data_IF_454583374682
#
_entry.id   IF_454583374682
#
_cell.length_a   1.000
_cell.length_b   1.000
_cell.length_c   1.000
_cell.angle_alpha   90.00
_cell.angle_beta   90.00
_cell.angle_gamma   90.00
#
_symmetry.space_group_name_H-M   'P 1'
#
loop_
_entity.id
_entity.type
_entity.pdbx_description
1 polymer ?
#
# COMPACT_ATOMS: atom_id res chain seq x y z
N UNK A 1 11.52 -4.44 23.26
CA UNK A 1 10.99 -4.52 21.70
C UNK A 1 10.77 -5.73 21.19
N UNK A 2 8.97 -6.25 21.22
CA UNK A 2 8.68 -7.15 20.57
C UNK A 2 8.78 -6.68 18.88
N UNK A 3 10.12 -8.17 18.37
CA UNK A 3 10.06 -7.89 17.20
C UNK A 3 8.55 -8.17 16.47
N UNK A 4 8.17 -7.43 16.05
CA UNK A 4 7.06 -7.67 14.86
C UNK A 4 7.69 -8.49 14.41
N UNK A 5 6.15 -9.95 14.46
CA UNK A 5 6.87 -11.16 12.82
C UNK A 5 6.23 -10.56 12.01
N UNK A 6 7.27 -10.46 10.84
CA UNK A 6 6.46 -9.91 9.34
C UNK A 6 6.64 -11.49 8.85
N UNK A 7 5.16 -12.15 7.73
CA UNK A 7 5.26 -13.28 7.49
C UNK A 7 6.60 -13.10 6.32
N UNK A 8 6.75 -14.46 6.23
CA UNK A 8 7.83 -15.44 5.00
C UNK A 8 9.18 -15.54 5.88
N UNK A 9 9.26 -15.94 7.04
CA UNK A 9 10.63 -16.37 7.94
C UNK A 9 11.00 -17.74 7.81
N UNK A 10 10.60 -18.04 6.78
CA UNK A 10 11.30 -19.49 5.99
C UNK A 10 12.37 -19.88 6.76
N UNK A 11 13.34 -19.36 7.71
CA UNK A 11 14.77 -19.61 8.02
C UNK A 11 15.19 -19.96 9.07
N UNK A 12 13.93 -19.35 9.92
CA UNK A 12 14.51 -19.74 11.61
C UNK A 12 13.70 -21.06 12.15
N UNK A 13 12.96 -21.24 11.47
CA UNK A 13 11.50 -22.65 11.72
C UNK A 13 11.70 -23.85 10.61
N UNK A 14 11.56 -24.95 11.04
CA UNK A 14 11.01 -25.93 9.91
C UNK A 14 10.18 -25.41 9.52
N UNK A 15 9.53 -25.01 8.74
CA UNK A 15 8.40 -24.74 7.94
C UNK A 15 7.74 -25.78 6.82
N UNK A 16 6.44 -26.76 7.08
CA UNK A 16 5.96 -27.66 6.27
C UNK A 16 5.12 -26.88 5.08
N UNK A 17 4.35 -26.12 5.54
CA UNK A 17 4.01 -25.17 4.97
C UNK A 17 3.31 -23.89 4.96
N UNK A 18 3.65 -22.51 4.47
CA UNK A 18 3.70 -21.31 4.69
C UNK A 18 2.74 -20.31 4.18
N UNK A 19 1.18 -20.10 4.58
CA UNK A 19 0.50 -19.00 4.52
C UNK A 19 0.66 -17.58 4.67
N UNK A 20 2.28 -17.70 5.00
CA UNK A 20 2.02 -15.72 5.68
C UNK A 20 2.57 -14.99 4.70
N UNK A 21 2.83 -15.55 3.60
CA UNK A 21 3.16 -14.95 2.57
C UNK A 21 2.58 -15.04 1.12
N UNK A 22 2.11 -13.60 0.05
CA UNK A 22 1.16 -14.18 -0.65
C UNK A 22 1.61 -13.60 -2.15
N UNK A 23 2.85 -15.07 -2.34
CA UNK A 23 3.41 -15.57 -3.65
C UNK A 23 2.75 -16.03 -4.74
N UNK A 24 3.35 -15.87 -5.78
CA UNK A 24 2.71 -16.08 -7.18
C UNK A 24 3.10 -17.81 -6.99
N UNK A 25 2.33 -18.89 -7.33
CA UNK A 25 2.81 -19.70 -7.13
C UNK A 25 2.97 -20.44 -8.81
N UNK A 26 2.72 -19.66 -10.05
CA UNK A 26 2.86 -19.15 -11.15
C UNK A 26 4.35 -19.15 -11.46
N UNK A 27 5.33 -18.66 -10.72
CA UNK A 27 6.28 -17.85 -10.44
C UNK A 27 6.78 -16.73 -11.49
N UNK A 28 7.84 -16.47 -11.79
CA UNK A 28 8.18 -14.99 -12.52
C UNK A 28 7.96 -15.14 -13.97
N UNK A 29 7.15 -14.10 -14.90
CA UNK A 29 6.98 -14.39 -16.25
C UNK A 29 8.10 -14.57 -17.10
N UNK A 30 7.98 -15.48 -18.17
CA UNK A 30 9.17 -15.62 -19.18
C UNK A 30 10.09 -14.13 -19.58
N UNK A 31 9.37 -13.32 -19.74
CA UNK A 31 9.75 -12.46 -20.63
C UNK A 31 10.27 -11.30 -19.57
N UNK A 32 9.85 -11.57 -17.96
CA UNK A 32 10.45 -10.72 -16.93
C UNK A 32 11.96 -11.30 -16.77
N UNK A 33 11.71 -12.66 -16.96
CA UNK A 33 12.90 -13.22 -16.56
C UNK A 33 13.91 -13.34 -17.52
N UNK A 34 14.15 -12.72 -19.21
CA UNK A 34 14.79 -12.87 -19.93
C UNK A 34 15.45 -11.34 -19.94
N UNK A 35 14.35 -10.22 -19.44
CA UNK A 35 15.03 -9.17 -19.22
C UNK A 35 15.68 -8.63 -17.96
N UNK A 36 15.62 -9.56 -16.84
CA UNK A 36 16.72 -9.13 -15.81
C UNK A 36 18.02 -10.21 -15.87
N UNK A 37 17.69 -11.24 -16.48
CA UNK A 37 19.56 -12.00 -17.44
C UNK A 37 20.11 -10.68 -18.08
N UNK A 38 19.20 -9.83 -18.93
CA UNK A 38 20.11 -8.92 -19.71
C UNK A 38 20.61 -7.89 -18.99
N UNK A 39 19.68 -7.18 -17.79
CA UNK A 39 20.21 -6.08 -17.16
C UNK A 39 21.02 -6.62 -16.22
N UNK A 40 21.89 -7.94 -16.05
CA UNK A 40 23.32 -8.38 -15.23
C UNK A 40 24.27 -7.36 -16.00
N UNK A 41 24.39 -7.43 -16.78
CA UNK A 41 25.71 -6.37 -17.65
C UNK A 41 25.47 -5.05 -17.20
N UNK A 42 24.43 -4.76 -16.54
CA UNK A 42 24.44 -3.18 -16.37
C UNK A 42 24.27 -2.92 -15.01
N UNK A 43 24.33 -3.72 -14.11
CA UNK A 43 24.15 -4.16 -12.51
C UNK A 43 25.59 -3.14 -11.71
N UNK A 44 26.52 -3.06 -13.00
CA UNK A 44 27.84 -2.10 -12.12
C UNK A 44 27.63 -0.69 -12.33
N UNK A 45 26.75 -0.62 -13.50
CA UNK A 45 25.97 1.22 -13.41
C UNK A 45 25.17 1.93 -12.57
N UNK A 46 25.33 3.06 -11.94
CA UNK A 46 24.60 3.41 -11.63
C UNK A 46 22.91 3.84 -12.15
N UNK A 47 21.95 3.70 -11.11
CA UNK A 47 20.64 3.21 -11.41
C UNK A 47 20.63 5.28 -11.63
N UNK A 48 19.56 5.36 -12.27
CA UNK A 48 18.89 6.37 -13.02
C UNK A 48 17.98 6.97 -12.11
N UNK A 49 18.63 7.68 -10.99
CA UNK A 49 17.79 8.88 -9.65
C UNK A 49 16.20 9.22 -10.03
N UNK A 50 15.94 9.19 -11.50
CA UNK A 50 14.76 10.12 -11.86
C UNK A 50 13.77 8.53 -12.46
N UNK A 51 14.29 7.59 -12.64
CA UNK A 51 13.60 6.03 -12.90
C UNK A 51 12.92 6.82 -14.35
N UNK A 52 13.09 7.86 -15.41
CA UNK A 52 12.77 8.45 -16.70
C UNK A 52 12.14 7.16 -17.12
N UNK A 53 13.04 6.16 -17.65
CA UNK A 53 12.33 5.30 -18.86
C UNK A 53 11.28 4.51 -18.02
N UNK A 54 11.26 4.29 -17.12
CA UNK A 54 10.18 3.38 -16.35
C UNK A 54 9.26 4.16 -15.67
N UNK A 55 9.20 5.71 -15.90
CA UNK A 55 7.79 6.87 -15.80
C UNK A 55 7.45 7.27 -16.85
N UNK A 56 8.07 7.15 -18.21
CA UNK A 56 7.06 6.97 -19.02
C UNK A 56 6.65 6.09 -19.57
N UNK A 57 7.16 4.87 -19.38
CA UNK A 57 6.05 3.59 -19.85
C UNK A 57 5.13 3.39 -19.21
N UNK A 58 5.46 3.26 -17.42
CA UNK A 58 4.16 3.38 -16.83
C UNK A 58 3.24 4.50 -17.12
N UNK A 59 3.38 5.48 -16.86
CA UNK A 59 2.29 6.85 -17.65
C UNK A 59 1.85 6.27 -19.09
N UNK A 60 2.58 5.81 -19.64
CA UNK A 60 1.73 5.96 -20.90
C UNK A 60 0.89 4.00 -21.10
N UNK A 61 1.48 3.70 -20.65
CA UNK A 61 0.34 2.15 -19.63
C UNK A 61 -1.16 2.52 -19.53
N UNK A 62 -0.50 3.10 -18.26
CA UNK A 62 -1.96 3.65 -17.32
C UNK A 62 -2.46 4.97 -18.50
N UNK A 63 -2.40 5.47 -19.03
CA UNK A 63 -3.17 6.52 -20.09
C UNK A 63 -3.73 5.77 -20.86
N UNK A 64 -3.27 4.85 -21.09
CA UNK A 64 -4.06 3.96 -22.07
C UNK A 64 -5.19 2.95 -21.86
N UNK A 65 -4.72 2.30 -20.17
CA UNK A 65 -5.73 1.38 -19.56
C UNK A 65 -7.08 2.07 -19.19
N UNK A 66 -6.38 3.74 -18.76
CA UNK A 66 -7.86 4.51 -17.79
C UNK A 66 -8.62 5.25 -19.00
N UNK A 67 -7.89 5.53 -20.38
CA UNK A 67 -8.90 6.22 -21.46
C UNK A 67 -8.44 7.96 -21.32
N UNK A 68 -8.12 7.87 -20.48
CA UNK A 68 -7.10 9.76 -20.20
C UNK A 68 -5.22 9.70 -20.07
N UNK A 69 -5.04 10.99 -19.76
CA UNK A 69 -3.83 11.15 -19.77
C UNK A 69 -3.29 11.00 -18.35
N UNK A 70 -2.17 9.97 -17.76
CA UNK A 70 -1.75 9.81 -16.59
C UNK A 70 -0.20 10.55 -16.15
N UNK A 71 0.06 12.03 -15.64
CA UNK A 71 1.04 12.83 -16.41
C UNK A 71 2.47 12.24 -15.07
N UNK A 72 3.37 12.45 -15.99
CA UNK A 72 4.36 11.56 -15.17
C UNK A 72 4.87 11.84 -13.87
N UNK A 73 4.33 13.12 -13.52
CA UNK A 73 4.73 13.97 -12.07
C UNK A 73 3.58 13.17 -11.03
N UNK A 74 2.52 12.63 -11.55
CA UNK A 74 1.88 11.33 -10.43
C UNK A 74 2.54 10.58 -10.23
N UNK A 75 3.92 10.02 -10.62
CA UNK A 75 4.57 8.51 -10.45
C UNK A 75 5.62 8.73 -9.35
N UNK A 76 5.55 7.96 -8.88
CA UNK A 76 6.50 7.65 -7.77
C UNK A 76 6.96 5.59 -7.62
N UNK A 77 7.92 5.42 -7.69
CA UNK A 77 8.76 3.99 -7.66
C UNK A 77 9.36 4.24 -6.72
N UNK A 78 9.16 2.97 -6.14
CA UNK A 78 9.68 2.49 -4.70
C UNK A 78 10.13 1.05 -4.80
N UNK A 79 10.95 0.14 -4.31
CA UNK A 79 11.63 -0.85 -3.21
C UNK A 79 10.32 -1.45 -3.14
N UNK A 80 8.99 -1.71 -3.56
CA UNK A 80 8.24 -2.30 -2.78
C UNK A 80 7.56 -1.03 -1.97
N UNK A 81 5.69 -1.34 -1.57
CA UNK A 81 4.68 -0.07 -0.78
C UNK A 81 5.45 0.43 0.52
N UNK A 82 6.23 -0.65 1.20
CA UNK A 82 6.63 -0.32 2.63
C UNK A 82 7.95 0.98 2.56
N UNK A 83 8.46 1.04 1.65
CA UNK A 83 8.81 2.10 1.23
C UNK A 83 8.38 3.42 0.88
N UNK A 84 7.22 3.58 0.23
CA UNK A 84 6.36 4.33 -0.16
C UNK A 84 5.94 4.94 1.15
N UNK A 85 4.99 4.06 2.11
CA UNK A 85 4.62 4.75 3.04
C UNK A 85 5.07 5.33 4.21
N UNK A 86 6.89 4.72 4.36
CA UNK A 86 7.43 5.29 4.57
C UNK A 86 7.97 6.77 4.18
N UNK A 87 8.14 7.49 2.94
CA UNK A 87 8.15 8.05 2.28
C UNK A 87 7.15 9.13 2.48
N UNK A 88 5.73 8.76 2.22
CA UNK A 88 4.48 9.47 2.53
C UNK A 88 4.48 9.89 3.50
N UNK A 89 4.21 9.41 4.88
CA UNK A 89 4.69 9.94 6.07
C UNK A 89 5.60 10.56 6.51
N UNK A 90 6.79 10.59 6.13
CA UNK A 90 8.17 11.55 6.27
C UNK A 90 7.69 12.82 5.42
N UNK A 91 7.23 12.59 4.05
CA UNK A 91 6.75 13.98 3.64
C UNK A 91 5.69 14.92 3.96
N UNK A 92 4.17 14.18 4.54
CA UNK A 92 3.06 15.04 4.71
C UNK A 92 3.53 15.29 6.62
N UNK A 93 4.44 14.52 7.08
CA UNK A 93 4.50 14.65 8.66
C UNK A 93 2.64 14.46 9.69
N UNK A 94 2.26 13.78 9.30
CA UNK A 94 0.76 13.82 9.66
C UNK A 94 0.74 13.36 11.60
N UNK A 95 0.06 14.58 12.18
CA UNK A 95 -0.31 14.00 13.37
C UNK A 95 -0.80 12.83 13.91
N UNK A 96 -1.99 12.67 13.26
CA UNK A 96 -3.39 11.69 14.34
C UNK A 96 -3.34 10.97 11.97
N UNK A 97 -3.42 9.80 12.62
CA UNK A 97 -3.52 9.02 11.07
C UNK A 97 -4.15 7.50 11.96
N UNK A 98 -5.69 7.25 10.96
CA UNK A 98 -6.73 6.54 11.19
C UNK A 98 -5.75 4.75 10.38
N UNK A 99 -5.94 3.82 11.02
CA UNK A 99 -5.89 2.69 10.83
C UNK A 99 -6.94 1.44 10.99
N UNK A 100 -7.76 1.32 9.52
CA UNK A 100 -8.38 0.07 10.01
C UNK A 100 -7.50 -1.58 10.43
N UNK A 101 -8.51 -1.70 11.49
CA UNK A 101 -7.37 -2.88 11.82
C UNK A 101 -8.73 -4.05 11.89
N UNK A 102 -8.44 -5.63 11.60
CA UNK A 102 -7.15 -6.17 11.01
C UNK A 102 -6.47 -5.42 9.68
N UNK A 103 -5.37 -5.17 9.47
CA UNK A 103 -4.55 -4.44 7.91
C UNK A 103 -3.53 -4.88 7.78
N UNK A 104 -2.52 -4.36 7.18
CA UNK A 104 -1.12 -4.86 6.82
C UNK A 104 -0.25 -4.08 8.10
N UNK A 105 0.45 -4.60 8.50
CA UNK A 105 1.81 -4.54 10.06
C UNK A 105 2.12 -2.92 8.93
N UNK A 106 2.39 -2.74 8.00
CA UNK A 106 3.36 -1.81 7.04
C UNK A 106 2.77 -0.22 7.71
N UNK A 107 1.46 0.14 7.60
CA UNK A 107 0.89 1.04 8.24
C UNK A 107 1.28 1.59 9.37
N UNK A 108 1.26 0.67 10.23
CA UNK A 108 1.42 1.00 11.44
C UNK A 108 2.80 1.07 11.89
N UNK A 109 3.98 0.49 11.07
CA UNK A 109 5.33 0.62 11.01
C UNK A 109 5.71 1.94 10.47
N UNK A 110 5.15 2.44 9.61
CA UNK A 110 5.36 3.96 8.89
C UNK A 110 4.97 4.73 9.63
N UNK A 111 3.66 4.44 10.68
CA UNK A 111 2.82 6.19 11.06
C UNK A 111 4.19 5.87 12.50
N UNK A 112 4.27 5.05 13.05
CA UNK A 112 5.36 4.72 13.98
C UNK A 112 6.97 5.21 13.88
N UNK A 113 7.47 5.42 12.73
CA UNK A 113 8.39 6.03 12.13
C UNK A 113 8.78 7.72 12.22
N UNK A 114 7.04 7.91 12.05
CA UNK A 114 6.92 9.40 12.08
C UNK A 114 6.27 9.93 13.08
N UNK A 115 6.47 9.31 14.67
CA UNK A 115 6.00 9.40 15.94
C UNK A 115 4.69 10.42 15.82
N UNK A 116 4.13 9.41 14.40
CA UNK A 116 2.44 9.71 14.74
C UNK A 116 1.68 9.68 15.29
N UNK A 117 0.62 9.79 16.47
CA UNK A 117 -0.64 9.01 16.83
C UNK A 117 -1.30 8.19 15.95
N UNK A 118 -1.83 6.91 16.30
CA UNK A 118 -2.40 6.28 15.69
C UNK A 118 -3.89 5.71 16.54
N UNK A 119 -5.17 5.93 15.64
CA UNK A 119 -6.52 5.57 15.77
C UNK A 119 -6.54 4.73 15.39
N UNK A 120 -6.65 3.20 16.06
CA UNK A 120 -7.39 2.61 15.20
C UNK A 120 -8.67 2.08 15.14
N UNK A 121 -9.15 1.84 13.83
CA UNK A 121 -10.36 1.75 13.69
C UNK A 121 -11.19 -0.26 13.87
N UNK A 122 -11.06 -0.78 15.16
CA UNK A 122 -11.36 -2.09 14.57
C UNK A 122 -12.54 -2.22 13.82
N UNK A 123 -12.43 -3.24 12.72
CA UNK A 123 -13.26 -4.00 11.85
C UNK A 123 -13.95 -4.97 12.57
N UNK A 124 -15.07 -5.71 12.44
CA UNK A 124 -16.27 -6.34 13.14
C UNK A 124 -16.06 -7.91 12.24
N UNK A 125 -16.03 -9.17 13.00
CA UNK A 125 -15.97 -10.07 12.69
C UNK A 125 -17.68 -10.21 12.27
N UNK A 126 -18.54 -9.29 12.82
CA UNK A 126 -19.90 -9.34 12.20
C UNK A 126 -20.22 -8.93 11.16
N UNK A 127 -19.56 -8.02 10.60
CA UNK A 127 -19.40 -7.60 9.10
C UNK A 127 -18.46 -8.19 7.85
N UNK A 128 -17.70 -9.49 7.99
CA UNK A 128 -16.61 -9.67 7.48
C UNK A 128 -15.00 -8.82 7.52
N UNK A 129 -14.88 -7.75 8.65
CA UNK A 129 -14.05 -7.35 8.81
C UNK A 129 -14.39 -5.84 7.50
N UNK A 130 -15.60 -5.65 6.82
CA UNK A 130 -15.58 -4.87 5.85
C UNK A 130 -16.02 -3.53 6.95
N UNK A 131 -15.00 -2.42 6.21
CA UNK A 131 -15.74 -1.17 6.86
C UNK A 131 -16.98 -0.36 6.46
N UNK A 132 -17.65 0.12 7.67
CA UNK A 132 -19.10 0.50 7.87
C UNK A 132 -18.76 1.86 8.13
N UNK A 133 -20.21 2.43 8.43
CA UNK A 133 -20.23 3.74 9.14
C UNK A 133 -19.18 3.74 10.47
N UNK A 134 -18.64 2.82 10.60
CA UNK A 134 -17.33 3.17 11.87
C UNK A 134 -16.67 3.50 11.69
N UNK A 135 -16.36 3.70 10.41
CA UNK A 135 -14.46 3.90 10.08
C UNK A 135 -14.98 5.26 9.49
N UNK A 136 -16.28 5.95 8.57
CA UNK A 136 -16.31 7.32 8.40
C UNK A 136 -16.65 7.86 9.65
N UNK A 137 -17.14 7.67 10.90
CA UNK A 137 -17.60 8.23 12.57
C UNK A 137 -15.76 8.20 13.04
N UNK A 138 -14.85 7.10 12.85
CA UNK A 138 -13.76 7.78 12.95
C UNK A 138 -12.47 8.91 12.43
N UNK A 139 -13.70 9.16 11.23
CA UNK A 139 -12.79 10.28 10.27
C UNK A 139 -12.96 11.26 10.43
N UNK A 140 -12.90 12.42 11.55
CA UNK A 140 -13.04 13.33 12.11
C UNK A 140 -12.12 14.43 11.47
N UNK A 141 -12.22 15.73 12.04
CA UNK A 141 -11.43 16.89 11.30
C UNK A 141 -9.86 17.05 12.06
N UNK A 142 -10.09 16.23 12.64
CA UNK A 142 -8.47 16.09 13.53
C UNK A 142 -7.36 15.31 13.27
N UNK A 143 -8.29 14.31 12.17
CA UNK A 143 -7.02 12.89 11.38
C UNK A 143 -6.80 14.07 10.58
N UNK A 144 -5.54 13.54 9.98
CA UNK A 144 -4.33 13.90 8.76
C UNK A 144 -4.25 13.39 7.75
N UNK A 145 -4.30 11.42 7.52
CA UNK A 145 -4.38 10.76 7.42
C UNK A 145 -4.96 9.44 7.31
N UNK A 146 -5.61 8.51 6.60
CA UNK A 146 -5.87 7.37 6.78
C UNK A 146 -5.13 6.72 5.93
N UNK A 147 -4.74 5.21 6.24
CA UNK A 147 -4.15 4.38 5.89
C UNK A 147 -5.35 3.25 5.32
N UNK A 148 -5.78 2.93 3.98
CA UNK A 148 -6.91 1.91 3.42
C UNK A 148 -6.04 0.94 2.66
N UNK A 149 -6.54 -0.20 2.67
CA UNK A 149 -5.98 -1.67 1.80
C UNK A 149 -7.30 -1.63 0.98
N UNK A 150 -7.29 -2.22 -0.25
CA UNK A 150 -8.64 -2.48 -1.08
C UNK A 150 -7.89 -3.13 -1.99
N UNK A 151 -7.94 -4.74 -2.54
CA UNK A 151 -8.51 -5.43 -1.69
C UNK A 151 -7.58 -5.49 -0.10
N UNK A 152 -8.33 -5.65 1.49
CA UNK A 152 -7.90 -5.55 2.10
C UNK A 152 -6.73 -6.75 2.42
N UNK A 153 -5.55 -6.70 2.91
CA UNK A 153 -4.44 -7.30 3.89
C UNK A 153 -5.00 -7.43 5.31
N UNK A 154 -5.30 -8.58 6.04
CA UNK A 154 -5.10 -9.76 5.09
C UNK A 154 -7.03 -10.28 5.20
N UNK A 155 -7.83 -9.76 5.36
CA UNK A 155 -9.31 -10.05 5.19
C UNK A 155 -9.55 -10.44 3.39
N UNK A 156 -8.93 -10.18 2.47
CA UNK A 156 -9.38 -9.85 1.31
C UNK A 156 -10.75 -9.46 0.87
N UNK A 157 -10.85 -8.50 1.89
CA UNK A 157 -11.84 -7.85 1.18
C UNK A 157 -12.03 -6.68 0.38
N UNK A 158 -13.04 -6.75 -0.33
CA UNK A 158 -12.98 -5.48 -1.96
C UNK A 158 -14.15 -4.59 -1.35
N UNK A 159 -13.76 -3.55 -1.25
CA UNK A 159 -14.77 -2.23 -0.69
C UNK A 159 -15.60 -2.13 -2.26
N UNK A 160 -16.87 -1.90 -2.18
CA UNK A 160 -17.49 -1.64 -3.40
C UNK A 160 -17.71 -0.16 -4.01
N UNK A 161 -17.65 0.18 -5.05
CA UNK A 161 -17.19 1.29 -5.43
C UNK A 161 -17.92 2.98 -4.91
N UNK A 162 -19.18 2.60 -4.38
CA UNK A 162 -19.91 3.15 -4.18
C UNK A 162 -20.08 4.00 -2.54
N UNK A 163 -19.20 2.70 -1.76
CA UNK A 163 -18.99 2.85 -0.10
C UNK A 163 -17.36 3.73 -0.21
N UNK A 164 -16.73 3.53 -1.08
CA UNK A 164 -15.35 4.22 -1.46
C UNK A 164 -15.40 5.40 -1.89
N UNK A 165 -15.70 5.98 -2.60
CA UNK A 165 -16.39 7.21 -3.66
C UNK A 165 -17.14 8.07 -2.17
N UNK A 166 -18.25 7.24 -1.28
CA UNK A 166 -18.45 8.02 -0.12
C UNK A 166 -17.25 8.44 1.00
N UNK A 167 -16.54 7.33 1.55
CA UNK A 167 -15.49 7.54 1.99
C UNK A 167 -14.35 8.61 1.61
N UNK A 168 -13.69 8.74 0.41
CA UNK A 168 -13.26 9.53 -0.51
C UNK A 168 -13.76 10.98 0.04
N UNK A 169 -15.20 11.08 -0.80
CA UNK A 169 -15.73 12.22 -0.46
C UNK A 169 -15.44 12.93 1.06
N UNK A 170 -16.21 12.30 2.04
CA UNK A 170 -15.90 12.48 3.31
C UNK A 170 -14.63 12.71 4.14
N UNK A 171 -13.27 11.75 3.33
CA UNK A 171 -12.52 12.53 3.86
C UNK A 171 -11.54 14.01 3.15
N UNK A 172 -12.32 14.28 1.62
CA UNK A 172 -12.01 15.34 1.32
C UNK A 172 -12.51 16.32 2.25
N UNK A 173 -13.89 16.44 2.75
CA UNK A 173 -14.46 17.22 3.31
C UNK A 173 -13.39 17.53 4.62
N UNK A 174 -13.44 16.81 5.24
CA UNK A 174 -12.61 16.61 6.18
C UNK A 174 -10.91 17.29 6.46
N UNK A 175 -10.44 17.03 5.33
CA UNK A 175 -9.38 17.90 4.80
C UNK A 175 -8.46 16.18 4.85
N UNK A 176 -8.76 15.02 5.42
CA UNK A 176 -8.04 13.60 5.98
C UNK A 176 -7.49 13.43 4.36
N UNK A 177 -6.06 13.27 4.07
CA UNK A 177 -5.45 12.49 3.17
C UNK A 177 -5.75 11.06 3.18
N UNK A 178 -6.12 10.45 1.88
CA UNK A 178 -6.18 8.49 1.62
C UNK A 178 -4.70 8.24 1.32
N UNK A 179 -4.18 7.27 1.62
CA UNK A 179 -3.51 6.54 0.86
C UNK A 179 -4.12 4.98 0.93
N UNK A 180 -4.37 4.77 -0.12
CA UNK A 180 -4.86 3.56 -1.08
C UNK A 180 -4.12 2.82 -1.15
N UNK A 181 -4.02 1.45 -0.34
CA UNK A 181 -3.47 0.41 -1.38
C UNK A 181 -3.66 -0.86 -1.59
N UNK A 182 -3.41 -0.63 -3.16
CA UNK A 182 -4.26 -1.51 -4.14
C UNK A 182 -3.04 -2.94 -4.77
N UNK A 183 -2.64 -2.87 -3.53
CA UNK A 183 -1.43 -4.51 -3.75
C UNK A 183 -2.07 -5.75 -4.31
N UNK A 184 -2.99 -5.70 -4.23
CA UNK A 184 -3.73 -6.72 -4.28
C UNK A 184 -4.90 -6.83 -5.53
N UNK A 185 -5.07 -5.45 -6.30
CA UNK A 185 -6.00 -5.37 -6.83
C UNK A 185 -5.56 -6.26 -8.42
#
# INVERSE_FOLDING_TARGET
MQQSIHGGDIYSRQIQLDFSVNGNPLGMPAEARLSLLAAIDHVGEYPDAAAGELTETVSHMLSVQNGREIPKEYLLFGNGASELFLAIVHALNPKNIVIPVPSFYGYEYAAKAADSHIKYAYLSEETAFCPGKELLQALTADIDLLFLANPNNPTGQLLGREYLLELLEHCRQQGIIVVLDECFI
#
